data_IF_816082640202
#
_entry.id   IF_816082640202
#
_cell.length_a   1.000
_cell.length_b   1.000
_cell.length_c   1.000
_cell.angle_alpha   90.00
_cell.angle_beta   90.00
_cell.angle_gamma   90.00
#
_symmetry.space_group_name_H-M   'P 1'
#
loop_
_entity.id
_entity.type
_entity.pdbx_description
1 polymer ?
#
# COMPACT_ATOMS: atom_id res chain seq x y z
N UNK A 1 26.66 -54.79 -18.44
CA UNK A 1 25.84 -53.53 -19.23
C UNK A 1 25.05 -52.95 -18.86
N UNK A 2 25.03 -51.62 -18.20
CA UNK A 2 23.98 -50.76 -17.82
C UNK A 2 22.67 -50.34 -18.26
N UNK A 3 21.40 -51.27 -17.17
CA UNK A 3 20.53 -50.49 -17.93
C UNK A 3 19.93 -48.89 -16.94
N UNK A 4 19.74 -48.05 -18.22
CA UNK A 4 19.36 -47.00 -18.11
C UNK A 4 18.00 -46.57 -18.22
N UNK A 5 17.34 -46.64 -16.69
CA UNK A 5 16.24 -46.29 -16.12
C UNK A 5 15.34 -45.04 -16.02
N UNK A 6 15.08 -44.79 -17.04
CA UNK A 6 14.22 -43.06 -16.99
C UNK A 6 12.82 -43.22 -16.42
N UNK A 7 12.96 -42.11 -15.77
CA UNK A 7 11.09 -42.59 -14.95
C UNK A 7 11.17 -41.15 -14.59
N UNK A 8 10.94 -40.32 -15.56
CA UNK A 8 9.56 -39.20 -15.35
C UNK A 8 8.59 -39.14 -14.33
N UNK A 9 8.57 -39.13 -13.12
CA UNK A 9 7.39 -38.74 -12.61
C UNK A 9 7.35 -37.72 -11.83
N UNK A 10 6.15 -36.83 -11.18
CA UNK A 10 4.93 -36.44 -11.75
C UNK A 10 4.27 -35.59 -12.09
N UNK A 11 2.98 -35.76 -12.81
CA UNK A 11 2.38 -35.00 -12.98
C UNK A 11 1.11 -34.41 -12.00
N UNK A 12 0.78 -32.84 -11.84
CA UNK A 12 -0.02 -33.17 -10.93
C UNK A 12 -1.02 -33.53 -9.85
N UNK A 13 -1.44 -33.34 -8.94
CA UNK A 13 -2.82 -33.55 -8.25
C UNK A 13 -2.80 -32.64 -6.80
N UNK A 14 -3.81 -31.15 -7.39
CA UNK A 14 -4.28 -30.58 -6.68
C UNK A 14 -5.48 -30.64 -5.71
N UNK A 15 -4.06 -30.52 -4.42
CA UNK A 15 -6.47 -30.52 -3.30
C UNK A 15 -5.51 -30.19 -1.93
N UNK A 16 -4.22 -29.51 -1.95
CA UNK A 16 -4.05 -28.74 -0.62
C UNK A 16 -4.05 -27.27 -0.55
N UNK A 17 -4.50 -26.60 -1.79
CA UNK A 17 -4.70 -25.24 -1.41
C UNK A 17 -5.49 -24.17 -0.49
N UNK A 18 -6.69 -25.01 -0.06
CA UNK A 18 -7.76 -23.92 0.55
C UNK A 18 -7.84 -25.03 1.91
N UNK A 19 -7.34 -25.87 2.58
CA UNK A 19 -6.88 -25.60 4.18
C UNK A 19 -6.24 -24.54 4.87
N UNK A 20 -6.99 -24.10 6.02
CA UNK A 20 -6.76 -22.76 6.25
C UNK A 20 -5.49 -23.19 7.58
N UNK A 21 -4.35 -23.95 7.12
CA UNK A 21 -3.34 -24.42 8.58
C UNK A 21 -3.02 -23.07 9.08
N UNK A 22 -3.24 -23.48 10.14
CA UNK A 22 -2.89 -22.48 10.93
C UNK A 22 -1.43 -22.34 11.18
N UNK A 23 -0.64 -21.36 11.24
CA UNK A 23 0.50 -20.96 11.70
C UNK A 23 1.89 -21.76 10.95
N UNK A 24 1.83 -21.13 10.05
CA UNK A 24 4.04 -21.33 10.20
C UNK A 24 3.91 -21.54 7.77
N UNK A 25 4.29 -19.87 7.88
CA UNK A 25 5.07 -19.84 7.01
C UNK A 25 5.33 -17.88 6.38
N UNK A 26 5.95 -17.28 7.32
CA UNK A 26 6.37 -16.24 7.45
C UNK A 26 7.75 -16.18 8.05
N UNK A 27 9.10 -16.61 7.42
CA UNK A 27 9.82 -16.35 7.60
C UNK A 27 11.36 -15.59 6.69
N UNK A 28 10.31 -14.07 6.21
CA UNK A 28 10.75 -13.22 5.41
C UNK A 28 10.79 -11.86 6.20
N UNK A 29 12.11 -11.45 7.07
CA UNK A 29 12.16 -10.33 7.68
C UNK A 29 10.73 -9.72 8.08
N UNK A 30 10.51 -9.48 9.20
CA UNK A 30 9.09 -8.88 10.05
C UNK A 30 10.03 -7.96 11.15
N UNK A 31 11.46 -7.94 11.06
CA UNK A 31 11.85 -6.81 11.93
C UNK A 31 11.83 -5.70 11.22
N UNK A 32 10.78 -5.03 11.12
CA UNK A 32 10.24 -3.69 10.13
C UNK A 32 10.89 -2.72 11.87
N UNK A 33 12.07 -1.84 11.68
CA UNK A 33 12.43 -1.28 12.07
C UNK A 33 11.24 -0.01 12.37
N UNK A 34 11.00 -0.38 13.62
CA UNK A 34 9.86 1.03 13.81
C UNK A 34 10.54 2.14 14.76
N UNK A 35 11.78 2.56 14.42
CA UNK A 35 12.60 3.12 15.08
C UNK A 35 12.06 4.91 14.12
N UNK A 36 11.83 5.90 15.22
CA UNK A 36 11.58 7.01 14.59
C UNK A 36 12.90 7.63 14.13
N UNK A 37 12.98 7.92 12.46
CA UNK A 37 13.78 8.32 11.87
C UNK A 37 14.31 10.32 12.24
N UNK A 38 13.48 10.65 12.40
CA UNK A 38 13.35 11.94 12.81
C UNK A 38 13.42 13.16 11.40
N UNK A 39 13.38 12.71 10.76
CA UNK A 39 13.34 13.11 9.10
C UNK A 39 11.96 13.84 9.11
N UNK A 40 11.00 13.89 9.51
CA UNK A 40 9.85 14.16 9.52
C UNK A 40 8.80 13.95 7.86
N UNK A 41 9.48 12.89 8.12
CA UNK A 41 8.79 12.28 6.39
C UNK A 41 7.47 11.15 6.81
N UNK A 42 6.83 11.48 5.78
CA UNK A 42 5.43 10.32 6.51
C UNK A 42 4.82 10.08 5.09
N UNK A 43 4.33 8.48 4.80
CA UNK A 43 3.48 8.22 3.63
C UNK A 43 2.30 9.22 3.47
N UNK A 44 2.62 10.03 2.39
CA UNK A 44 1.09 10.81 1.75
C UNK A 44 0.59 10.27 1.21
N UNK A 45 -0.63 9.56 1.57
CA UNK A 45 -1.85 8.81 0.40
C UNK A 45 -2.89 9.76 0.30
N UNK A 46 -2.82 9.34 -1.27
CA UNK A 46 -4.03 9.89 -2.03
C UNK A 46 -4.55 8.83 -3.18
N UNK A 47 -5.82 8.96 -2.31
CA UNK A 47 -6.89 7.86 -2.82
C UNK A 47 -7.59 8.62 -4.08
N UNK A 48 -7.20 8.39 -5.57
CA UNK A 48 -7.99 8.83 -6.85
C UNK A 48 -8.92 7.34 -7.36
N UNK A 49 -10.10 7.60 -6.68
CA UNK A 49 -11.29 7.30 -7.21
C UNK A 49 -12.18 7.95 -8.08
N UNK A 50 -11.90 7.87 -9.84
CA UNK A 50 -12.01 8.88 -11.05
C UNK A 50 -12.62 8.08 -11.65
N UNK A 51 -13.43 7.08 -11.31
CA UNK A 51 -15.07 6.15 -12.08
C UNK A 51 -16.20 7.20 -12.62
N UNK A 52 -15.67 7.04 -14.15
CA UNK A 52 -16.35 7.93 -15.13
C UNK A 52 -15.84 9.74 -15.55
N UNK A 53 -14.56 10.07 -14.80
CA UNK A 53 -13.83 10.76 -15.00
C UNK A 53 -13.13 10.96 -16.59
N UNK A 54 -13.61 11.90 -17.45
CA UNK A 54 -13.10 12.09 -18.58
C UNK A 54 -11.56 13.30 -18.32
N UNK A 55 -12.42 14.01 -17.67
CA UNK A 55 -10.76 15.61 -17.64
C UNK A 55 -9.44 14.57 -17.30
N UNK A 56 -9.27 13.15 -16.88
CA UNK A 56 -7.67 12.71 -17.08
C UNK A 56 -7.77 11.35 -17.47
N UNK A 57 -6.68 11.27 -18.09
CA UNK A 57 -5.89 9.84 -19.25
C UNK A 57 -5.72 8.65 -18.19
N UNK A 58 -5.71 8.63 -16.76
CA UNK A 58 -5.55 7.41 -16.09
C UNK A 58 -3.93 7.36 -17.31
N UNK A 59 -2.78 7.68 -16.64
CA UNK A 59 -1.62 7.83 -17.09
C UNK A 59 -0.19 7.04 -16.20
N UNK A 60 -0.53 7.69 -14.80
CA UNK A 60 0.09 7.24 -14.06
C UNK A 60 0.72 5.85 -13.22
N UNK A 61 -0.53 4.85 -13.41
CA UNK A 61 0.11 3.93 -13.43
C UNK A 61 0.34 2.82 -14.77
N UNK A 62 1.43 2.74 -14.71
CA UNK A 62 2.39 1.52 -16.12
C UNK A 62 2.17 0.42 -15.93
N UNK A 63 1.67 -0.50 -14.87
CA UNK A 63 1.42 -1.61 -14.64
C UNK A 63 0.44 -2.61 -15.45
N UNK A 64 -0.12 -3.81 -14.99
CA UNK A 64 -0.50 -4.07 -15.42
C UNK A 64 -2.22 -4.03 -15.57
N UNK A 65 -2.71 -3.85 -16.23
CA UNK A 65 -4.57 -3.33 -16.08
C UNK A 65 -5.47 -4.39 -15.60
N UNK A 66 -6.60 -4.23 -15.25
CA UNK A 66 -7.37 -5.35 -14.23
C UNK A 66 -8.48 -5.14 -15.18
N UNK A 67 -8.82 -4.55 -16.23
CA UNK A 67 -9.94 -4.74 -17.02
C UNK A 67 -11.00 -4.63 -16.31
N UNK A 68 -11.36 -3.94 -15.61
CA UNK A 68 -12.44 -3.85 -15.06
C UNK A 68 -12.14 -2.21 -14.22
N UNK A 69 -12.88 -2.15 -13.25
CA UNK A 69 -13.26 -0.47 -12.42
C UNK A 69 -11.90 0.03 -12.09
N UNK A 70 -10.89 -1.21 -11.64
CA UNK A 70 -9.96 -0.69 -11.04
C UNK A 70 -8.73 0.07 -11.78
N UNK A 71 -9.24 -0.06 -12.80
CA UNK A 71 -8.57 0.70 -14.37
C UNK A 71 -8.83 1.93 -13.91
N UNK A 72 -9.97 2.93 -13.73
CA UNK A 72 -9.93 4.35 -13.10
C UNK A 72 -9.55 4.55 -11.82
N UNK A 73 -9.19 3.15 -10.86
CA UNK A 73 -8.88 3.97 -9.53
C UNK A 73 -7.36 3.88 -9.29
N UNK A 74 -7.00 4.85 -8.58
CA UNK A 74 -5.45 4.43 -7.82
C UNK A 74 -5.28 4.97 -6.58
N UNK A 75 -4.02 4.29 -6.06
CA UNK A 75 -3.82 4.74 -4.53
C UNK A 75 -2.42 5.07 -4.89
N UNK A 76 -2.06 6.38 -4.85
CA UNK A 76 -0.51 7.27 -5.15
C UNK A 76 0.00 7.38 -3.25
N UNK A 77 0.97 6.54 -3.23
CA UNK A 77 1.75 6.59 -1.88
C UNK A 77 3.22 7.27 -2.36
N UNK A 78 3.29 8.54 -1.66
CA UNK A 78 4.68 9.12 -1.47
C UNK A 78 5.23 9.52 -0.29
N UNK A 79 6.60 9.16 -0.32
CA UNK A 79 7.21 9.72 1.14
C UNK A 79 7.45 11.02 1.12
N UNK A 80 6.93 11.78 1.66
CA UNK A 80 7.04 13.58 1.73
C UNK A 80 7.52 14.12 3.45
N UNK A 81 8.87 14.62 3.17
CA UNK A 81 8.62 15.69 4.43
C UNK A 81 7.23 17.04 4.59
N UNK A 82 7.15 16.57 5.95
CA UNK A 82 5.29 16.78 6.16
C UNK A 82 6.03 18.55 6.82
N UNK A 83 5.15 19.60 6.20
CA UNK A 83 6.07 20.84 6.98
C UNK A 83 4.45 21.93 6.71
N UNK A 84 4.32 22.72 7.50
CA UNK A 84 3.20 23.31 8.10
C UNK A 84 3.92 24.65 8.14
N UNK A 85 2.95 25.65 7.31
CA UNK A 85 3.25 27.35 7.18
C UNK A 85 2.59 27.97 8.33
N UNK A 86 3.49 28.98 8.58
CA UNK A 86 3.41 30.05 9.33
C UNK A 86 1.82 30.13 9.93
N UNK A 87 1.21 30.98 8.33
CA UNK A 87 -0.22 31.30 8.54
C UNK A 87 -1.33 30.34 9.20
N UNK A 88 -1.16 29.13 8.36
CA UNK A 88 -1.67 27.90 9.25
C UNK A 88 -1.28 27.97 10.54
N UNK A 89 -0.47 27.83 11.00
CA UNK A 89 -0.41 27.94 12.92
C UNK A 89 -0.88 29.42 12.93
N UNK A 90 -0.69 30.39 12.69
CA UNK A 90 -1.54 31.35 13.37
C UNK A 90 -2.91 31.33 13.10
N UNK A 91 -3.79 30.49 12.10
CA UNK A 91 -5.12 30.45 11.67
C UNK A 91 -5.80 29.67 12.63
N UNK A 92 -4.99 28.44 13.20
CA UNK A 92 -5.52 27.60 14.22
C UNK A 92 -4.96 27.73 15.61
N UNK A 93 -4.40 29.14 15.93
CA UNK A 93 -3.76 29.50 17.07
C UNK A 93 -4.99 30.48 17.43
N UNK A 94 -5.57 31.17 16.40
CA UNK A 94 -6.89 32.07 16.79
C UNK A 94 -8.25 31.06 16.62
N UNK A 95 -8.46 30.03 16.17
CA UNK A 95 -9.62 28.78 16.48
C UNK A 95 -9.41 28.65 17.41
N UNK A 96 -8.34 27.95 18.17
CA UNK A 96 -8.06 27.41 19.29
C UNK A 96 -8.78 28.34 20.88
N UNK A 97 -8.26 29.72 20.11
CA UNK A 97 -8.88 30.59 21.67
C UNK A 97 -9.92 31.50 20.93
N UNK A 98 -10.69 31.25 20.45
CA UNK A 98 -11.62 31.54 20.04
C UNK A 98 -13.07 30.33 20.59
N UNK A 99 -12.32 29.51 20.65
CA UNK A 99 -13.27 27.95 21.18
C UNK A 99 -12.99 27.44 22.51
N UNK A 100 -12.03 27.79 23.11
CA UNK A 100 -11.28 27.52 24.29
C UNK A 100 -12.69 27.89 25.22
N UNK A 101 -13.74 27.28 26.03
CA UNK A 101 -14.42 27.41 26.71
C UNK A 101 -13.42 26.95 28.13
N UNK A 102 -13.58 27.72 29.37
CA UNK A 102 -13.09 27.70 30.68
C UNK A 102 -13.92 27.49 30.89
N UNK A 103 -13.95 26.18 32.07
CA UNK A 103 -14.43 24.96 32.57
C UNK A 103 -15.26 25.82 33.75
#
# INVERSE_FOLDING_TARGET
>A
MAAKLVAFSAFVASAAAFTPALSGVRTGATSLSMAMDKTARAPIITVFDHRGCSAHKNVEYTGRKAGDQDDEMLVKVQSAKVTVDSNVAAAVLKDSLSTLKKN
#
